data_IF_545207475502
#
_entry.id   IF_545207475502
#
_cell.length_a   1.000
_cell.length_b   1.000
_cell.length_c   1.000
_cell.angle_alpha   90.00
_cell.angle_beta   90.00
_cell.angle_gamma   90.00
#
_symmetry.space_group_name_H-M   'P 1'
#
loop_
_entity.id
_entity.type
_entity.pdbx_description
1 polymer ?
#
# COMPACT_ATOMS: atom_id res chain seq x y z
N UNK A 1 -17.10 3.35 9.78
CA UNK A 1 -16.49 2.98 10.48
C UNK A 1 -15.40 1.82 9.44
N UNK A 2 -14.03 2.06 9.36
CA UNK A 2 -13.14 1.88 8.46
C UNK A 2 -12.51 1.10 9.49
N UNK A 3 -12.04 -0.13 9.61
CA UNK A 3 -11.07 -0.82 9.91
C UNK A 3 -9.52 -0.64 9.87
N UNK A 4 -8.40 -0.26 10.54
CA UNK A 4 -7.07 -0.55 10.65
C UNK A 4 -6.57 -1.84 10.43
N UNK A 5 -5.94 -2.36 9.04
CA UNK A 5 -5.14 -3.52 8.73
C UNK A 5 -3.73 -3.85 9.49
N UNK A 6 -3.28 -4.38 10.09
CA UNK A 6 -1.94 -4.27 10.60
C UNK A 6 -0.80 -5.21 10.13
N UNK A 7 0.04 -5.00 9.75
CA UNK A 7 1.13 -5.49 8.74
C UNK A 7 1.12 -7.25 8.88
N UNK A 8 0.68 -7.89 10.25
CA UNK A 8 0.70 -9.15 10.24
C UNK A 8 -0.41 -9.81 9.65
N UNK A 9 -1.45 -9.40 9.79
CA UNK A 9 -3.07 -9.43 8.66
C UNK A 9 -2.58 -9.40 7.30
N UNK A 10 -1.45 -8.23 7.11
CA UNK A 10 -1.63 -8.12 5.63
C UNK A 10 -0.37 -8.66 4.79
N UNK A 11 0.39 -9.48 5.16
CA UNK A 11 1.45 -10.28 4.87
C UNK A 11 0.99 -11.98 4.56
N UNK A 12 -0.60 -12.04 5.36
CA UNK A 12 -1.12 -12.80 5.01
C UNK A 12 -1.79 -13.13 3.43
N UNK A 13 -1.77 -11.70 2.95
CA UNK A 13 -2.49 -11.97 1.91
C UNK A 13 -1.17 -11.84 0.78
N UNK A 14 -2.12 -12.49 -0.47
CA UNK A 14 -1.40 -12.23 -1.76
C UNK A 14 -0.68 -11.16 -2.34
N UNK A 15 0.31 -10.50 -2.95
CA UNK A 15 0.42 -8.88 -3.31
C UNK A 15 -0.84 -8.67 -4.53
N UNK A 16 -1.26 -9.71 -5.06
CA UNK A 16 -2.33 -9.03 -5.94
C UNK A 16 -3.70 -8.70 -5.34
N UNK A 17 -3.49 -9.40 -3.97
CA UNK A 17 -4.94 -8.47 -3.29
C UNK A 17 -4.58 -7.53 -2.48
N UNK A 18 -3.12 -7.56 -2.20
CA UNK A 18 -2.51 -5.81 -1.54
C UNK A 18 -2.64 -4.72 -2.78
N UNK A 19 -2.07 -5.13 -3.68
CA UNK A 19 -2.18 -4.23 -4.58
C UNK A 19 -4.08 -3.33 -4.82
N UNK A 20 -4.94 -4.53 -4.96
CA UNK A 20 -6.64 -5.01 -4.97
C UNK A 20 -7.02 -3.28 -3.58
N UNK A 21 -6.27 -3.73 -2.81
CA UNK A 21 -6.86 -3.54 -1.44
C UNK A 21 -6.60 -1.81 -1.55
N UNK A 22 -4.93 -1.79 -1.92
CA UNK A 22 -4.16 -0.30 -2.13
C UNK A 22 -4.86 0.35 -3.05
N UNK A 23 -5.55 -0.19 -4.12
CA UNK A 23 -6.45 0.85 -5.30
C UNK A 23 -7.97 1.04 -4.35
N UNK A 24 -8.29 -0.03 -3.75
CA UNK A 24 -9.82 0.50 -2.85
C UNK A 24 -9.40 1.82 -2.00
N UNK A 25 -8.50 1.53 -0.95
CA UNK A 25 -8.28 2.33 -0.39
C UNK A 25 -7.81 3.89 -0.48
N UNK A 26 -7.09 3.61 -1.43
CA UNK A 26 -6.86 4.54 -2.40
C UNK A 26 -7.63 5.75 -2.96
N UNK A 27 -8.57 5.28 -3.48
CA UNK A 27 -10.25 6.01 -4.27
C UNK A 27 -10.78 6.36 -3.06
N UNK A 28 -10.91 5.43 -1.73
CA UNK A 28 -11.99 5.73 -0.63
C UNK A 28 -11.01 6.98 -0.09
N UNK A 29 -9.95 6.85 -0.07
CA UNK A 29 -9.57 8.31 1.01
C UNK A 29 -9.79 9.71 0.27
N UNK A 30 -10.16 9.94 -0.99
CA UNK A 30 -10.47 10.81 -1.61
C UNK A 30 -11.77 11.21 -1.55
N UNK A 31 -13.02 10.32 -1.04
CA UNK A 31 -13.97 10.75 -0.64
C UNK A 31 -14.22 10.32 1.15
N UNK A 32 -13.41 10.46 1.66
CA UNK A 32 -13.17 10.39 3.38
C UNK A 32 -12.74 11.90 3.46
N UNK A 33 -14.26 12.43 4.87
CA UNK A 33 -13.59 13.45 5.24
C UNK A 33 -11.94 13.21 5.94
N UNK A 34 -11.65 14.50 6.09
CA UNK A 34 -10.03 14.91 5.92
C UNK A 34 -9.76 14.81 7.77
N UNK A 35 -10.68 14.66 8.66
CA UNK A 35 -10.63 15.22 9.93
C UNK A 35 -11.21 13.65 10.70
N UNK A 36 -12.04 12.98 9.65
CA UNK A 36 -12.68 11.61 10.59
C UNK A 36 -11.13 10.63 11.04
N UNK A 37 -11.84 9.37 11.77
CA UNK A 37 -11.02 8.52 11.79
C UNK A 37 -11.10 7.57 11.13
N UNK A 38 -11.76 7.37 10.02
CA UNK A 38 -11.54 6.67 9.19
C UNK A 38 -10.65 6.90 8.34
N UNK A 39 -10.07 8.42 7.76
CA UNK A 39 -9.32 8.75 6.97
C UNK A 39 -7.98 8.20 7.53
N UNK A 40 -8.03 8.37 9.17
CA UNK A 40 -6.67 7.79 9.52
C UNK A 40 -6.29 6.62 9.61
N UNK A 41 -7.63 5.90 9.89
CA UNK A 41 -7.45 4.32 9.43
C UNK A 41 -6.85 3.80 8.00
N UNK A 42 -7.74 4.94 7.01
CA UNK A 42 -7.15 4.42 5.86
C UNK A 42 -5.48 5.01 5.32
N UNK A 43 -5.18 5.83 6.17
CA UNK A 43 -3.85 6.06 5.13
C UNK A 43 -3.12 5.58 6.70
N UNK A 44 -3.23 4.79 7.34
CA UNK A 44 -1.95 3.73 8.50
C UNK A 44 -2.29 3.03 7.93
N UNK A 45 -3.22 1.97 7.00
CA UNK A 45 -3.85 0.67 6.63
C UNK A 45 -2.89 0.76 5.00
N UNK A 46 -2.83 1.87 4.21
CA UNK A 46 -2.42 1.98 3.27
C UNK A 46 -0.97 2.16 3.05
N UNK A 47 0.01 2.62 4.29
CA UNK A 47 1.15 2.56 4.96
C UNK A 47 1.51 1.12 5.22
N UNK A 48 0.78 0.87 5.67
CA UNK A 48 0.97 -0.95 6.03
C UNK A 48 1.20 -1.75 4.93
N UNK A 49 0.52 -1.47 3.98
CA UNK A 49 0.07 -2.23 2.59
C UNK A 49 1.26 -1.95 1.54
N UNK A 50 1.96 -0.48 1.88
CA UNK A 50 2.83 -0.15 0.83
C UNK A 50 4.31 -0.86 1.99
N UNK A 51 4.58 -1.13 3.22
CA UNK A 51 5.43 -1.55 3.68
C UNK A 51 5.82 -3.20 3.12
N UNK A 52 4.95 -4.02 3.24
CA UNK A 52 4.57 -5.35 2.86
C UNK A 52 4.84 -5.36 1.79
N UNK A 53 4.23 -4.62 0.82
CA UNK A 53 4.52 -4.64 -0.89
C UNK A 53 6.04 -4.44 -0.89
N UNK A 54 6.86 -4.16 -0.02
CA UNK A 54 8.24 -3.65 -0.45
C UNK A 54 8.24 -2.26 -0.92
N UNK A 55 7.20 -1.53 -1.01
CA UNK A 55 7.12 -0.39 -1.46
C UNK A 55 7.63 1.00 -1.04
N UNK A 56 9.18 1.51 -1.43
CA UNK A 56 9.75 2.67 -0.07
C UNK A 56 8.82 3.94 -0.99
N UNK A 57 8.47 4.58 0.55
CA UNK A 57 7.73 5.63 0.57
C UNK A 57 8.45 6.66 -0.44
N UNK A 58 8.63 7.13 -1.27
CA UNK A 58 9.13 8.08 -1.94
C UNK A 58 8.37 9.37 -1.60
N UNK A 59 8.80 9.71 -0.53
CA UNK A 59 8.33 11.25 -0.06
C UNK A 59 8.61 12.64 -0.75
N UNK A 60 8.17 12.67 -1.75
CA UNK A 60 7.81 13.90 -2.55
C UNK A 60 7.60 14.66 -1.59
N UNK A 61 8.26 15.93 -0.76
CA UNK A 61 7.91 16.84 -0.05
C UNK A 61 7.32 18.13 -1.57
N UNK A 62 6.49 18.14 -1.80
CA UNK A 62 6.09 19.01 -2.66
C UNK A 62 4.38 19.10 -3.43
N UNK A 63 3.50 19.60 -2.89
CA UNK A 63 2.83 20.63 -3.11
C UNK A 63 2.26 19.35 -4.05
N UNK A 64 0.90 19.45 -4.35
CA UNK A 64 -0.13 18.94 -4.86
C UNK A 64 0.03 17.53 -6.17
N UNK A 65 -0.73 16.66 -5.80
CA UNK A 65 -0.51 15.20 -6.88
C UNK A 65 0.34 14.12 -5.74
N UNK A 66 -0.67 13.06 -5.73
CA UNK A 66 -0.25 11.71 -5.12
C UNK A 66 0.31 11.15 -5.95
N UNK A 67 0.94 11.37 -7.29
CA UNK A 67 2.38 10.49 -7.85
C UNK A 67 2.66 9.58 -7.11
N UNK A 68 2.12 8.61 -6.79
CA UNK A 68 2.88 7.21 -5.43
C UNK A 68 3.87 6.74 -6.67
N UNK A 69 5.40 6.82 -6.88
CA UNK A 69 5.93 6.39 -7.90
C UNK A 69 6.78 5.49 -7.25
N UNK A 70 5.79 3.83 -7.56
CA UNK A 70 6.58 2.35 -6.51
C UNK A 70 7.72 2.32 -6.94
N UNK A 71 8.81 2.33 -6.93
CA UNK A 71 9.91 1.64 -7.23
C UNK A 71 10.14 0.18 -6.10
N UNK A 72 9.75 -1.14 -7.22
CA UNK A 72 9.93 -2.08 -6.42
C UNK A 72 11.07 -2.55 -6.34
N UNK A 73 11.83 -2.83 -4.73
CA UNK A 73 13.02 -3.21 -4.58
C UNK A 73 12.82 -4.70 -4.96
N UNK A 74 12.58 -5.01 -6.51
CA UNK A 74 13.05 -6.28 -6.74
C UNK A 74 14.38 -7.10 -5.66
N UNK A 75 13.63 -7.74 -4.92
CA UNK A 75 15.08 -8.49 -4.48
C UNK A 75 15.16 -10.22 -5.46
N UNK A 76 16.52 -10.14 -5.56
CA UNK A 76 16.64 -10.99 -6.97
C UNK A 76 16.26 -12.79 -6.41
N UNK A 77 16.40 -12.54 -5.12
CA UNK A 77 16.04 -14.26 -4.86
C UNK A 77 14.60 -14.93 -5.41
N UNK A 78 14.45 -14.60 -6.68
CA UNK A 78 13.47 -15.50 -7.25
C UNK A 78 13.33 -15.70 -8.62
N UNK A 79 15.35 -15.94 -8.51
CA UNK A 79 15.33 -16.94 -9.74
C UNK A 79 15.43 -18.34 -9.59
N UNK A 80 14.48 -18.93 -10.05
CA UNK A 80 14.29 -20.20 -9.48
C UNK A 80 13.70 -20.57 -10.88
N UNK A 81 14.78 -20.96 -11.82
CA UNK A 81 15.00 -21.25 -13.01
C UNK A 81 13.58 -22.39 -13.31
N UNK A 82 13.30 -22.00 -14.53
CA UNK A 82 12.21 -22.49 -15.46
C UNK A 82 13.14 -23.16 -16.88
N UNK A 83 14.03 -23.93 -16.96
CA UNK A 83 14.68 -24.99 -18.04
C UNK A 83 13.39 -25.64 -18.35
N UNK A 84 12.83 -25.58 -19.27
CA UNK A 84 12.27 -26.53 -20.11
C UNK A 84 12.38 -26.20 -21.52
#
# INVERSE_FOLDING_TARGET
MIALFTIFELEQLSDSLLDHLHHILSRLLITTEANSADRRNILATLENVEIVLGLKPVRKSGIIGYEIEYSKNLNPSHQHSLVF
#
